data_IF_278367790107
#
_entry.id   IF_278367790107
#
_cell.length_a   1.000
_cell.length_b   1.000
_cell.length_c   1.000
_cell.angle_alpha   90.00
_cell.angle_beta   90.00
_cell.angle_gamma   90.00
#
_symmetry.space_group_name_H-M   'P 1'
#
loop_
_entity.id
_entity.type
_entity.pdbx_description
1 polymer ?
#
# COMPACT_ATOMS: atom_id res chain seq x y z
N UNK A 1 110.51 16.73 -134.52
CA UNK A 1 110.25 16.08 -133.72
C UNK A 1 109.19 15.61 -133.14
N UNK A 2 107.72 15.06 -133.61
CA UNK A 2 107.09 13.79 -133.46
C UNK A 2 106.10 14.85 -131.85
N UNK A 3 105.34 15.43 -132.40
CA UNK A 3 104.31 15.24 -133.41
C UNK A 3 103.42 13.94 -133.14
N UNK A 4 102.37 14.16 -132.06
CA UNK A 4 100.59 14.18 -132.38
C UNK A 4 100.01 15.15 -131.62
N UNK A 5 99.59 16.13 -131.93
CA UNK A 5 98.35 17.04 -131.70
C UNK A 5 97.84 16.16 -132.52
N UNK A 6 96.73 15.55 -131.94
CA UNK A 6 95.17 15.08 -132.13
C UNK A 6 94.06 16.53 -131.56
N UNK A 7 94.11 17.43 -132.81
CA UNK A 7 92.99 18.49 -133.18
C UNK A 7 91.79 17.74 -132.27
N UNK A 8 91.56 18.06 -131.48
CA UNK A 8 90.17 17.33 -131.05
C UNK A 8 88.63 18.19 -131.81
N UNK A 9 87.82 17.67 -132.36
CA UNK A 9 86.59 18.31 -132.36
C UNK A 9 85.82 18.70 -131.53
N UNK A 10 85.33 20.33 -131.26
CA UNK A 10 84.79 20.62 -130.41
C UNK A 10 83.03 20.18 -129.88
N UNK A 11 82.93 19.06 -130.73
CA UNK A 11 81.53 18.16 -130.69
C UNK A 11 82.24 17.28 -129.36
N UNK A 12 83.88 16.68 -129.68
CA UNK A 12 83.82 15.73 -128.65
C UNK A 12 84.61 16.09 -127.26
N UNK A 13 85.08 17.04 -127.16
CA UNK A 13 85.31 17.87 -125.77
C UNK A 13 84.38 18.20 -124.93
N UNK A 14 82.75 18.74 -126.12
CA UNK A 14 81.53 18.95 -125.35
C UNK A 14 81.21 17.50 -124.39
N UNK A 15 81.36 16.12 -125.09
CA UNK A 15 81.37 15.07 -124.62
C UNK A 15 81.96 14.74 -123.34
N UNK A 16 83.10 14.84 -123.37
CA UNK A 16 84.21 14.52 -122.44
C UNK A 16 83.56 15.38 -121.22
N UNK A 17 83.45 16.58 -121.76
CA UNK A 17 82.81 17.46 -120.14
C UNK A 17 81.85 17.00 -119.42
N UNK A 18 80.58 16.67 -120.70
CA UNK A 18 79.34 15.42 -120.24
C UNK A 18 79.35 14.62 -119.28
N UNK A 19 80.82 13.68 -120.05
CA UNK A 19 81.08 12.91 -118.92
C UNK A 19 81.40 12.70 -117.61
N UNK A 20 82.59 13.42 -117.42
CA UNK A 20 83.37 13.48 -116.29
C UNK A 20 82.02 14.33 -115.36
N UNK A 21 80.84 15.51 -116.36
CA UNK A 21 80.40 15.79 -114.52
C UNK A 21 79.19 14.61 -114.54
N UNK A 22 78.65 13.41 -115.25
CA UNK A 22 77.97 12.34 -115.00
C UNK A 22 78.74 11.67 -113.93
N UNK A 23 80.12 11.14 -114.53
CA UNK A 23 80.83 10.73 -113.89
C UNK A 23 80.75 10.95 -112.04
N UNK A 24 81.06 12.08 -111.76
CA UNK A 24 81.24 13.12 -110.38
C UNK A 24 79.88 12.56 -110.12
N UNK A 25 78.54 13.22 -110.93
CA UNK A 25 77.36 13.02 -110.30
C UNK A 25 76.90 11.85 -109.59
N UNK A 26 77.60 10.27 -110.77
CA UNK A 26 77.79 8.94 -110.03
C UNK A 26 78.40 8.88 -109.41
N UNK A 27 79.36 9.62 -108.75
CA UNK A 27 80.40 9.00 -107.62
C UNK A 27 79.32 9.43 -105.80
N UNK A 28 79.02 10.85 -106.38
CA UNK A 28 78.08 11.47 -105.43
C UNK A 28 76.90 10.89 -104.99
N UNK A 29 76.20 9.88 -105.82
CA UNK A 29 74.83 9.43 -105.98
C UNK A 29 75.44 8.02 -105.16
N UNK A 30 76.39 7.69 -105.64
CA UNK A 30 76.60 6.44 -105.12
C UNK A 30 76.88 6.34 -103.32
N UNK A 31 77.98 7.36 -103.08
CA UNK A 31 78.23 7.89 -101.59
C UNK A 31 76.85 7.76 -101.35
N UNK A 32 75.89 8.54 -101.54
CA UNK A 32 74.75 9.16 -101.01
C UNK A 32 74.05 7.51 -100.55
N UNK A 33 73.83 7.03 -101.82
CA UNK A 33 73.16 5.50 -101.60
C UNK A 33 73.81 4.56 -100.61
N UNK A 34 74.93 4.92 -100.42
CA UNK A 34 76.23 3.90 -99.15
C UNK A 34 75.39 4.84 -97.91
N UNK A 35 75.67 5.66 -97.78
CA UNK A 35 75.37 6.61 -96.57
C UNK A 35 74.02 6.33 -96.36
N UNK A 36 73.45 6.06 -96.88
CA UNK A 36 71.34 5.90 -96.78
C UNK A 36 71.56 4.17 -96.19
N UNK A 37 71.93 3.55 -97.41
CA UNK A 37 71.82 2.03 -97.24
C UNK A 37 72.92 1.71 -95.17
N UNK A 38 73.77 2.54 -94.74
CA UNK A 38 74.10 2.32 -93.59
C UNK A 38 73.01 2.63 -92.52
N UNK A 39 72.74 4.24 -92.79
CA UNK A 39 71.38 4.30 -91.68
C UNK A 39 70.31 3.31 -91.67
N UNK A 40 70.03 2.95 -93.02
CA UNK A 40 68.62 2.29 -93.04
C UNK A 40 69.25 0.50 -91.96
N UNK A 41 70.21 0.08 -92.14
CA UNK A 41 70.72 -1.06 -91.67
C UNK A 41 71.09 -0.35 -89.85
N UNK A 42 71.15 0.44 -89.35
CA UNK A 42 71.23 1.11 -87.96
C UNK A 42 69.29 1.13 -87.42
N UNK A 43 68.52 1.71 -88.09
CA UNK A 43 67.38 1.67 -88.01
C UNK A 43 66.68 0.60 -87.53
N UNK A 44 67.00 -0.38 -88.84
CA UNK A 44 66.47 -1.86 -88.81
C UNK A 44 67.30 -2.45 -87.48
N UNK A 45 68.25 -2.37 -87.00
CA UNK A 45 69.04 -3.06 -85.89
C UNK A 45 67.83 -2.18 -84.68
N UNK A 46 68.01 -0.41 -84.86
CA UNK A 46 66.90 -0.38 -83.32
C UNK A 46 65.61 -0.95 -83.29
N UNK A 47 64.87 -0.98 -84.80
CA UNK A 47 63.25 -1.64 -84.95
C UNK A 47 63.47 -2.58 -84.38
N UNK A 48 63.92 -3.70 -84.40
CA UNK A 48 64.87 -5.28 -84.26
C UNK A 48 64.77 -5.08 -82.48
N UNK A 49 65.65 -4.21 -82.00
CA UNK A 49 65.57 -4.62 -80.71
C UNK A 49 64.67 -4.00 -79.74
N UNK A 50 63.86 -2.63 -80.24
CA UNK A 50 62.49 -2.47 -79.49
C UNK A 50 61.21 -3.69 -80.28
N UNK A 51 61.55 -4.13 -81.04
CA UNK A 51 60.46 -4.97 -81.49
C UNK A 51 60.78 -6.55 -80.07
N UNK A 52 61.80 -6.83 -79.62
CA UNK A 52 61.88 -7.57 -78.41
C UNK A 52 62.05 -6.98 -77.12
N UNK A 53 62.02 -5.37 -77.02
CA UNK A 53 61.68 -5.35 -75.64
C UNK A 53 60.38 -5.29 -75.92
N UNK A 54 59.56 -4.47 -76.71
CA UNK A 54 58.24 -4.46 -76.23
C UNK A 54 57.60 -5.87 -76.23
N UNK A 55 58.12 -7.04 -76.78
CA UNK A 55 57.41 -8.63 -76.30
C UNK A 55 57.76 -8.66 -74.90
N UNK A 56 59.08 -8.32 -74.19
CA UNK A 56 59.09 -8.69 -72.95
C UNK A 56 58.40 -7.68 -72.05
N UNK A 57 58.53 -6.66 -71.92
CA UNK A 57 57.08 -5.63 -71.42
C UNK A 57 55.76 -6.27 -71.75
N UNK A 58 55.38 -7.02 -72.55
CA UNK A 58 53.96 -7.43 -72.80
C UNK A 58 53.86 -8.23 -71.88
N UNK A 59 55.24 -9.18 -72.09
CA UNK A 59 54.99 -10.41 -70.69
C UNK A 59 55.02 -10.21 -69.56
N UNK A 60 55.55 -8.83 -69.10
CA UNK A 60 55.97 -8.39 -67.70
C UNK A 60 54.51 -7.58 -66.97
N UNK A 61 53.90 -7.36 -68.44
CA UNK A 61 52.41 -6.32 -68.00
C UNK A 61 51.67 -7.67 -67.25
N UNK A 62 51.29 -9.09 -68.51
CA UNK A 62 50.80 -9.42 -68.08
C UNK A 62 51.04 -10.48 -66.69
N UNK A 63 52.02 -10.68 -66.40
CA UNK A 63 52.50 -11.58 -64.93
C UNK A 63 52.09 -10.47 -63.79
N UNK A 64 52.26 -8.75 -64.07
CA UNK A 64 51.93 -7.88 -62.95
C UNK A 64 50.18 -7.95 -62.85
N UNK A 65 49.66 -7.85 -64.10
CA UNK A 65 47.93 -8.08 -63.80
C UNK A 65 47.55 -9.65 -63.39
N UNK A 66 48.14 -10.57 -63.31
CA UNK A 66 48.08 -11.71 -62.82
C UNK A 66 48.15 -11.71 -61.27
N UNK A 67 48.95 -11.16 -61.01
CA UNK A 67 49.84 -10.73 -59.60
C UNK A 67 49.01 -10.24 -58.57
N UNK A 68 48.06 -8.78 -59.56
CA UNK A 68 47.23 -8.44 -59.30
C UNK A 68 46.12 -8.86 -58.62
N UNK A 69 45.55 -9.67 -59.61
CA UNK A 69 44.44 -10.44 -59.77
C UNK A 69 44.81 -11.53 -58.24
N UNK A 70 45.63 -12.19 -58.18
CA UNK A 70 46.01 -12.82 -56.60
C UNK A 70 45.91 -12.13 -55.54
N UNK A 71 46.59 -10.73 -55.57
CA UNK A 71 46.47 -10.65 -54.21
C UNK A 71 45.27 -9.81 -53.75
N UNK A 72 44.16 -9.73 -54.76
CA UNK A 72 43.02 -9.12 -54.51
C UNK A 72 41.98 -10.36 -53.91
N UNK A 73 42.14 -11.52 -54.53
CA UNK A 73 41.22 -12.42 -54.04
C UNK A 73 42.31 -12.79 -52.84
N UNK A 74 43.94 -12.96 -52.12
CA UNK A 74 43.83 -13.03 -50.72
C UNK A 74 43.74 -12.17 -50.02
N UNK A 75 43.57 -10.93 -50.45
CA UNK A 75 42.93 -9.97 -49.80
C UNK A 75 41.42 -10.15 -49.19
N UNK A 76 40.79 -10.72 -50.08
CA UNK A 76 39.19 -10.98 -50.17
C UNK A 76 39.29 -12.33 -49.20
N UNK A 77 39.72 -13.37 -49.01
CA UNK A 77 39.99 -14.43 -47.90
C UNK A 77 40.33 -13.84 -47.02
N UNK A 78 41.54 -13.44 -46.69
CA UNK A 78 41.94 -13.25 -45.54
C UNK A 78 40.53 -11.84 -44.76
N UNK A 79 40.04 -11.40 -45.49
CA UNK A 79 38.87 -9.87 -44.89
C UNK A 79 37.90 -10.94 -44.19
N UNK A 80 37.68 -12.00 -45.05
CA UNK A 80 36.35 -12.78 -44.41
C UNK A 80 36.74 -13.78 -43.09
N UNK A 81 38.18 -13.75 -43.50
CA UNK A 81 38.55 -15.12 -42.48
C UNK A 81 38.61 -13.86 -41.31
N UNK A 82 38.80 -12.73 -41.39
CA UNK A 82 38.94 -11.83 -39.92
C UNK A 82 37.42 -11.74 -39.48
N UNK A 83 36.57 -11.95 -40.68
CA UNK A 83 35.05 -11.55 -40.27
C UNK A 83 34.44 -12.49 -39.49
N UNK A 84 34.62 -13.73 -39.96
CA UNK A 84 34.67 -15.26 -39.10
C UNK A 84 35.17 -15.05 -38.33
N UNK A 85 36.35 -14.58 -37.96
CA UNK A 85 36.77 -14.84 -36.30
C UNK A 85 36.29 -14.04 -35.60
N UNK A 86 36.10 -12.76 -35.97
CA UNK A 86 35.44 -11.60 -35.23
C UNK A 86 33.64 -12.01 -34.75
N UNK A 87 32.95 -12.37 -35.44
CA UNK A 87 31.67 -13.57 -35.64
C UNK A 87 31.75 -14.24 -34.59
N UNK A 88 32.69 -15.42 -34.58
CA UNK A 88 33.14 -16.29 -33.45
C UNK A 88 33.16 -15.80 -32.45
N UNK A 89 34.34 -14.60 -32.24
CA UNK A 89 34.54 -14.09 -30.70
C UNK A 89 33.80 -13.41 -30.11
N UNK A 90 32.70 -12.72 -31.17
CA UNK A 90 31.58 -12.11 -30.52
C UNK A 90 30.27 -12.53 -29.58
N UNK A 91 30.57 -14.03 -30.67
CA UNK A 91 29.79 -15.16 -29.96
C UNK A 91 30.06 -16.00 -29.11
N UNK A 92 31.35 -16.28 -28.77
CA UNK A 92 31.91 -16.65 -27.63
C UNK A 92 31.71 -15.51 -26.10
N UNK A 93 31.77 -13.96 -26.59
CA UNK A 93 31.99 -13.41 -25.26
C UNK A 93 30.30 -13.39 -25.08
N UNK A 94 29.18 -13.42 -25.94
CA UNK A 94 28.12 -13.18 -25.60
C UNK A 94 27.63 -14.30 -25.08
N UNK A 95 27.79 -15.87 -25.45
CA UNK A 95 27.60 -17.19 -24.14
C UNK A 95 28.60 -16.62 -22.79
N UNK A 96 29.51 -16.49 -22.98
CA UNK A 96 30.09 -16.09 -22.01
C UNK A 96 29.51 -15.31 -20.72
N UNK A 97 29.27 -14.13 -21.54
CA UNK A 97 28.23 -12.96 -20.52
C UNK A 97 27.05 -13.60 -20.01
N UNK A 98 26.16 -14.92 -20.66
CA UNK A 98 25.29 -15.09 -20.50
C UNK A 98 25.42 -16.67 -19.48
N UNK A 99 26.29 -17.06 -19.78
CA UNK A 99 26.57 -18.44 -18.45
C UNK A 99 27.44 -17.62 -17.13
N UNK A 100 27.74 -16.58 -17.09
CA UNK A 100 28.21 -15.90 -15.90
C UNK A 100 26.92 -15.14 -15.59
N UNK A 101 25.77 -14.51 -16.08
CA UNK A 101 24.63 -14.51 -15.41
C UNK A 101 23.85 -15.19 -14.79
N UNK A 102 23.66 -16.65 -15.42
CA UNK A 102 23.26 -17.61 -14.98
C UNK A 102 23.71 -18.31 -13.90
N UNK A 103 25.07 -17.98 -13.77
CA UNK A 103 25.48 -18.59 -12.86
C UNK A 103 25.32 -17.67 -11.19
N UNK A 104 25.67 -16.20 -11.30
CA UNK A 104 24.98 -15.05 -10.85
C UNK A 104 23.99 -15.09 -10.22
N UNK A 105 22.83 -15.62 -10.93
CA UNK A 105 21.47 -15.97 -10.60
C UNK A 105 20.79 -17.26 -9.55
N UNK A 106 21.68 -18.49 -10.35
CA UNK A 106 21.27 -19.25 -9.35
C UNK A 106 22.07 -19.51 -8.04
N UNK A 107 23.67 -18.64 -8.07
CA UNK A 107 24.21 -18.29 -6.93
C UNK A 107 23.30 -18.06 -5.80
N UNK A 108 22.50 -16.75 -5.84
CA UNK A 108 21.24 -15.89 -5.88
C UNK A 108 19.90 -16.60 -5.24
N UNK A 109 19.63 -17.42 -6.24
CA UNK A 109 18.34 -18.21 -5.63
C UNK A 109 19.12 -19.29 -4.45
N UNK A 110 20.38 -20.29 -4.64
CA UNK A 110 20.71 -20.93 -3.35
C UNK A 110 20.71 -19.85 -2.34
N UNK A 111 21.24 -18.90 -2.59
CA UNK A 111 21.10 -18.33 -0.95
C UNK A 111 19.89 -17.69 -0.51
N UNK A 112 19.24 -17.08 -0.98
CA UNK A 112 17.81 -16.78 -0.64
C UNK A 112 16.94 -18.20 -0.26
N UNK A 113 16.98 -19.47 -0.73
CA UNK A 113 16.70 -20.97 -0.11
C UNK A 113 17.48 -21.25 1.40
N UNK A 114 19.08 -21.07 1.10
CA UNK A 114 19.55 -20.49 2.45
C UNK A 114 19.04 -20.11 3.79
N UNK A 115 18.84 -18.89 3.49
CA UNK A 115 18.21 -17.93 4.35
C UNK A 115 16.69 -18.30 4.88
N UNK A 116 15.91 -18.71 3.92
CA UNK A 116 14.17 -19.39 4.19
C UNK A 116 14.40 -20.41 5.10
N UNK A 117 15.25 -21.27 4.64
CA UNK A 117 15.93 -22.51 5.57
C UNK A 117 16.35 -22.35 7.14
N UNK A 118 17.24 -21.27 7.26
CA UNK A 118 17.73 -20.80 8.28
C UNK A 118 16.61 -19.93 9.09
N UNK A 119 16.19 -19.16 9.04
CA UNK A 119 14.74 -18.77 9.43
C UNK A 119 13.80 -19.70 10.21
N UNK A 120 13.54 -20.54 8.92
CA UNK A 120 12.32 -21.62 9.42
C UNK A 120 13.54 -22.65 10.10
N UNK A 121 14.35 -23.12 10.56
CA UNK A 121 15.17 -23.37 11.81
C UNK A 121 15.50 -22.82 13.02
N UNK A 122 15.17 -21.70 12.99
CA UNK A 122 15.71 -21.10 13.95
C UNK A 122 14.13 -20.43 15.09
N UNK A 123 12.94 -20.50 14.21
CA UNK A 123 11.80 -20.21 14.18
C UNK A 123 11.53 -21.84 15.10
N UNK A 124 12.11 -22.62 14.19
CA UNK A 124 11.88 -24.51 15.40
C UNK A 124 12.79 -24.14 16.35
N UNK A 125 13.82 -23.82 16.91
CA UNK A 125 14.65 -23.75 17.70
C UNK A 125 14.06 -23.13 18.68
N UNK A 126 13.63 -21.48 17.95
CA UNK A 126 12.69 -21.00 19.38
C UNK A 126 11.41 -21.40 20.21
N UNK A 127 10.82 -22.11 19.19
CA UNK A 127 8.98 -22.84 19.73
C UNK A 127 10.07 -24.36 20.68
N UNK A 128 10.76 -25.15 20.30
CA UNK A 128 11.29 -25.81 21.02
C UNK A 128 12.20 -25.37 22.75
N UNK A 129 12.68 -24.62 22.36
CA UNK A 129 13.21 -23.56 23.65
C UNK A 129 11.85 -23.18 24.46
N UNK A 130 11.06 -22.72 24.15
CA UNK A 130 9.98 -22.07 24.64
C UNK A 130 9.23 -23.33 24.91
N UNK A 131 9.41 -24.36 24.42
CA UNK A 131 8.44 -25.76 24.94
C UNK A 131 8.96 -26.35 26.22
N UNK A 132 10.27 -26.27 26.05
CA UNK A 132 10.79 -26.36 27.01
C UNK A 132 11.49 -25.90 28.33
N UNK A 133 11.27 -24.07 28.11
CA UNK A 133 10.91 -23.48 29.27
C UNK A 133 9.99 -23.54 30.23
N UNK A 134 8.99 -23.61 29.46
CA UNK A 134 7.33 -23.97 29.96
C UNK A 134 7.14 -25.03 30.39
N UNK A 135 7.43 -26.85 30.26
CA UNK A 135 7.35 -27.55 30.22
C UNK A 135 8.75 -27.92 31.48
N UNK A 136 9.18 -27.32 32.23
CA UNK A 136 10.05 -27.89 32.53
C UNK A 136 9.60 -28.57 34.04
N UNK A 137 10.18 -30.07 33.97
CA UNK A 137 9.77 -30.70 35.14
C UNK A 137 9.69 -30.29 36.59
N UNK A 138 10.74 -29.60 37.20
CA UNK A 138 10.53 -28.91 38.03
C UNK A 138 9.97 -27.77 38.59
N UNK A 139 9.34 -26.81 38.15
CA UNK A 139 8.41 -25.61 37.47
C UNK A 139 7.11 -26.36 37.76
N UNK A 140 6.77 -27.31 36.79
CA UNK A 140 5.38 -28.34 36.95
C UNK A 140 5.08 -28.75 37.96
N UNK A 141 6.27 -29.43 38.47
CA UNK A 141 6.29 -29.84 39.87
C UNK A 141 5.63 -28.86 41.11
N UNK A 142 6.44 -28.00 41.33
CA UNK A 142 6.74 -26.97 42.27
C UNK A 142 5.25 -25.88 42.08
N UNK A 143 4.24 -25.73 40.61
CA UNK A 143 3.22 -25.12 40.48
C UNK A 143 2.04 -26.22 40.85
N UNK A 144 2.18 -27.44 40.40
CA UNK A 144 1.14 -28.43 40.73
C UNK A 144 1.02 -28.83 42.50
N UNK A 145 2.41 -28.69 43.06
CA UNK A 145 2.23 -28.86 44.33
C UNK A 145 1.36 -27.14 45.23
N UNK A 146 1.77 -26.05 44.55
CA UNK A 146 1.28 -25.15 45.14
C UNK A 146 -0.33 -24.97 44.82
N UNK A 147 -0.68 -25.58 43.29
CA UNK A 147 -2.00 -25.95 43.40
C UNK A 147 -2.67 -26.60 44.00
N UNK A 148 -2.51 -28.00 44.44
CA UNK A 148 -3.06 -28.66 45.05
C UNK A 148 -2.99 -28.00 46.85
N UNK A 149 -1.56 -27.51 47.05
CA UNK A 149 -1.58 -26.69 48.62
C UNK A 149 -2.86 -25.51 48.48
N UNK A 150 -3.69 -24.58 47.82
CA UNK A 150 -4.53 -23.69 47.49
C UNK A 150 -5.37 -24.42 47.53
N UNK A 151 -5.84 -25.99 46.63
CA UNK A 151 -6.53 -26.75 46.75
C UNK A 151 -7.53 -27.32 48.30
N UNK A 152 -6.40 -27.50 48.86
CA UNK A 152 -6.48 -28.22 49.96
C UNK A 152 -6.90 -26.71 51.05
N UNK A 153 -6.52 -25.82 51.12
CA UNK A 153 -6.67 -24.42 51.84
C UNK A 153 -8.54 -24.16 51.44
N UNK A 154 -8.87 -23.92 50.29
CA UNK A 154 -9.65 -23.76 49.62
C UNK A 154 -11.56 -24.68 50.09
N UNK A 155 -10.64 -25.88 50.36
CA UNK A 155 -11.50 -26.99 50.76
C UNK A 155 -11.68 -26.90 52.15
N UNK A 156 -10.48 -26.55 52.96
CA UNK A 156 -10.65 -26.29 54.57
C UNK A 156 -11.61 -25.07 54.67
N UNK A 157 -11.21 -23.90 53.99
CA UNK A 157 -12.55 -23.06 53.99
C UNK A 157 -13.85 -23.16 53.50
N UNK A 158 -13.89 -23.99 52.92
CA UNK A 158 -15.54 -24.72 52.86
C UNK A 158 -15.54 -25.31 53.44
N UNK A 159 -15.60 -26.13 54.12
CA UNK A 159 -15.67 -26.69 55.36
C UNK A 159 -16.08 -25.99 56.69
N UNK A 160 -15.79 -25.16 56.86
CA UNK A 160 -15.64 -24.11 57.75
C UNK A 160 -16.50 -22.91 57.56
N UNK A 161 -16.91 -22.97 56.31
CA UNK A 161 -18.55 -21.88 55.97
C UNK A 161 -19.37 -23.36 56.26
N UNK A 162 -19.46 -24.43 55.94
CA UNK A 162 -20.67 -25.53 55.92
C UNK A 162 -20.86 -25.37 57.90
N UNK A 163 -19.57 -25.33 58.55
CA UNK A 163 -19.98 -25.95 59.84
C UNK A 163 -20.65 -25.06 60.60
N UNK A 164 -20.30 -23.72 60.21
CA UNK A 164 -20.83 -22.15 60.79
C UNK A 164 -22.13 -22.14 60.25
N UNK A 165 -22.59 -22.38 59.09
CA UNK A 165 -23.91 -22.76 58.33
C UNK A 165 -24.95 -23.73 59.17
N UNK A 166 -24.26 -25.04 59.11
CA UNK A 166 -25.44 -25.75 59.61
C UNK A 166 -25.05 -25.20 61.68
N UNK A 167 -24.39 -24.87 62.44
CA UNK A 167 -24.71 -24.04 63.85
C UNK A 167 -25.62 -23.00 63.61
N UNK A 168 -25.24 -22.18 62.59
CA UNK A 168 -26.66 -21.14 62.38
C UNK A 168 -27.82 -21.67 62.34
N UNK A 169 -27.73 -22.89 61.38
CA UNK A 169 -29.42 -23.34 60.79
C UNK A 169 -29.34 -23.78 62.54
N UNK A 170 -28.72 -24.76 63.26
CA UNK A 170 -29.03 -25.01 64.73
C UNK A 170 -29.56 -24.19 65.64
N UNK A 171 -28.99 -23.31 65.68
CA UNK A 171 -29.08 -21.84 66.63
C UNK A 171 -30.91 -21.51 66.36
N UNK A 172 -30.78 -21.03 64.92
CA UNK A 172 -32.43 -20.74 64.55
C UNK A 172 -33.38 -21.75 64.76
N UNK A 173 -33.08 -23.32 64.50
CA UNK A 173 -33.89 -23.81 65.56
C UNK A 173 -34.33 -24.13 66.76
N UNK A 174 -33.03 -23.84 67.90
CA UNK A 174 -33.18 -23.96 68.82
C UNK A 174 -34.11 -22.71 69.12
N UNK A 175 -33.67 -21.42 68.74
CA UNK A 175 -34.29 -20.03 68.91
C UNK A 175 -35.96 -20.08 68.55
N UNK A 176 -36.32 -21.28 68.01
CA UNK A 176 -37.69 -20.80 67.01
C UNK A 176 -38.51 -22.22 68.44
N UNK A 177 -37.59 -23.21 68.65
CA UNK A 177 -38.28 -23.98 69.73
C UNK A 177 -38.30 -23.20 70.85
N UNK A 178 -37.63 -22.23 71.17
CA UNK A 178 -37.54 -21.28 72.49
C UNK A 178 -38.87 -19.97 72.74
N UNK A 179 -39.45 -19.73 71.48
CA UNK A 179 -40.43 -18.66 71.17
C UNK A 179 -39.67 -17.60 70.89
N UNK A 180 -38.36 -17.67 70.79
CA UNK A 180 -37.71 -16.07 70.75
C UNK A 180 -37.64 -16.22 68.97
N UNK A 181 -37.49 -16.73 68.19
CA UNK A 181 -37.20 -16.73 66.79
C UNK A 181 -38.97 -16.97 66.38
N UNK A 182 -40.00 -16.37 66.72
CA UNK A 182 -41.32 -16.67 65.92
C UNK A 182 -41.39 -16.32 64.35
N UNK A 183 -42.28 -16.72 63.14
CA UNK A 183 -42.34 -16.07 62.08
C UNK A 183 -42.65 -14.81 62.13
N UNK A 184 -43.84 -14.24 63.17
CA UNK A 184 -43.81 -12.62 63.81
C UNK A 184 -42.81 -11.89 63.82
N UNK A 185 -42.26 -12.64 64.65
CA UNK A 185 -41.14 -11.82 65.40
C UNK A 185 -39.71 -11.35 63.97
N UNK A 186 -39.84 -12.47 63.70
CA UNK A 186 -39.05 -12.46 62.21
C UNK A 186 -38.94 -11.18 61.50
N UNK A 187 -40.53 -11.66 60.97
CA UNK A 187 -41.13 -10.47 59.93
C UNK A 187 -41.37 -8.91 60.50
N UNK A 188 -41.74 -8.77 61.80
CA UNK A 188 -42.02 -7.37 62.65
C UNK A 188 -39.75 -6.69 62.80
N UNK A 189 -38.93 -7.52 62.53
CA UNK A 189 -37.74 -6.93 62.60
C UNK A 189 -37.52 -6.81 60.78
N UNK A 190 -38.03 -7.40 60.11
CA UNK A 190 -37.89 -7.17 58.73
C UNK A 190 -37.82 -6.13 57.79
N UNK A 191 -36.82 -5.53 57.02
CA UNK A 191 -37.34 -4.07 56.01
C UNK A 191 -38.47 -3.96 55.73
N UNK A 192 -39.42 -5.35 55.38
CA UNK A 192 -41.03 -5.38 54.94
C UNK A 192 -41.91 -4.70 55.74
N UNK A 193 -41.48 -5.84 57.18
CA UNK A 193 -42.65 -4.81 58.70
C UNK A 193 -41.80 -3.60 58.43
N UNK A 194 -40.94 -2.64 58.54
CA UNK A 194 -40.33 -1.59 58.78
C UNK A 194 -41.22 -0.77 57.82
N UNK A 195 -41.25 -0.93 56.34
CA UNK A 195 -41.91 -0.41 54.98
C UNK A 195 -43.44 -0.09 55.57
N UNK A 196 -44.03 -1.50 56.03
CA UNK A 196 -45.17 -1.64 56.21
C UNK A 196 -45.85 -0.42 57.47
N UNK A 197 -44.74 -0.22 58.19
CA UNK A 197 -45.42 0.78 59.63
C UNK A 197 -45.24 2.01 59.45
N UNK A 198 -44.26 2.58 58.08
CA UNK A 198 -44.28 3.83 57.18
C UNK A 198 -45.45 4.10 56.43
N UNK A 199 -46.25 3.38 55.99
CA UNK A 199 -47.31 2.91 55.19
C UNK A 199 -48.54 3.48 56.01
N UNK A 200 -48.86 2.94 56.79
CA UNK A 200 -49.79 2.78 57.92
C UNK A 200 -49.34 4.41 58.85
N UNK A 201 -48.17 4.77 59.17
CA UNK A 201 -47.84 6.13 59.75
C UNK A 201 -48.73 7.33 58.83
N UNK A 202 -48.04 7.01 57.44
CA UNK A 202 -48.38 8.05 56.34
C UNK A 202 -50.15 8.31 56.87
N UNK A 203 -50.56 7.10 55.86
CA UNK A 203 -52.27 6.78 56.08
C UNK A 203 -53.08 7.27 57.08
N UNK A 204 -52.24 7.16 58.59
CA UNK A 204 -52.67 7.89 59.95
C UNK A 204 -52.99 9.01 59.88
N UNK A 205 -51.43 9.30 59.25
CA UNK A 205 -51.48 11.09 59.32
C UNK A 205 -52.60 11.63 58.26
N UNK A 206 -53.21 10.86 57.41
CA UNK A 206 -54.25 11.70 56.09
C UNK A 206 -55.36 11.80 56.81
N UNK A 207 -55.50 10.33 57.71
CA UNK A 207 -56.57 10.17 58.54
C UNK A 207 -57.13 11.03 59.43
N UNK A 208 -56.19 11.62 60.07
CA UNK A 208 -56.22 12.43 61.23
C UNK A 208 -56.38 13.88 60.58
N UNK A 209 -55.63 13.97 59.41
CA UNK A 209 -56.39 15.48 58.55
C UNK A 209 -57.08 15.28 58.43
N UNK A 210 -57.78 14.78 57.70
CA UNK A 210 -59.51 14.24 57.15
C UNK A 210 -60.53 14.38 58.53
N UNK A 211 -59.83 14.31 59.70
CA UNK A 211 -60.61 14.17 61.20
C UNK A 211 -60.83 15.79 61.54
N UNK A 212 -59.21 16.38 61.43
CA UNK A 212 -59.69 17.75 62.10
C UNK A 212 -60.37 18.55 61.21
N UNK A 213 -59.85 18.47 59.67
CA UNK A 213 -61.07 19.42 58.79
C UNK A 213 -62.38 19.05 59.07
N UNK A 214 -63.05 17.60 59.34
CA UNK A 214 -64.24 17.23 59.47
C UNK A 214 -64.65 18.18 60.72
N UNK A 215 -64.13 17.98 61.86
CA UNK A 215 -64.29 18.76 63.41
C UNK A 215 -64.31 20.18 63.71
N UNK A 216 -62.77 20.76 62.27
CA UNK A 216 -63.22 22.04 61.93
C UNK A 216 -64.37 22.87 61.58
N UNK A 217 -64.97 21.80 60.51
CA UNK A 217 -66.00 22.30 59.75
C UNK A 217 -67.32 22.02 60.63
N UNK A 218 -67.34 20.74 61.30
CA UNK A 218 -68.32 20.76 62.63
C UNK A 218 -68.83 22.36 63.61
N UNK A 219 -67.67 22.40 64.17
CA UNK A 219 -67.46 23.82 64.94
C UNK A 219 -67.62 24.82 64.28
N UNK A 220 -67.56 25.08 62.94
CA UNK A 220 -68.16 26.26 62.22
C UNK A 220 -69.35 26.17 61.89
N UNK A 221 -70.11 24.95 61.79
CA UNK A 221 -71.59 24.77 62.04
C UNK A 221 -72.04 24.98 62.81
N UNK A 222 -71.65 24.39 64.05
CA UNK A 222 -72.35 24.71 65.38
C UNK A 222 -72.47 26.33 65.62
N UNK A 223 -71.11 27.11 65.59
CA UNK A 223 -71.15 28.12 65.51
C UNK A 223 -72.66 28.88 64.59
N UNK A 224 -72.20 28.31 63.20
CA UNK A 224 -73.26 29.14 62.88
C UNK A 224 -74.54 28.38 62.94
N UNK A 225 -75.02 27.35 63.57
CA UNK A 225 -76.33 27.04 63.54
C UNK A 225 -76.69 28.15 65.17
N UNK A 226 -75.51 28.41 65.98
CA UNK A 226 -76.17 29.22 67.28
C UNK A 226 -76.34 30.52 66.92
N UNK A 227 -75.85 31.20 65.78
CA UNK A 227 -75.43 32.35 65.63
C UNK A 227 -77.23 32.31 64.74
N UNK A 228 -77.45 31.77 64.09
CA UNK A 228 -78.70 31.20 63.34
C UNK A 228 -79.72 31.42 64.75
N UNK A 229 -79.40 30.65 65.38
CA UNK A 229 -80.74 30.61 66.94
C UNK A 229 -80.92 31.84 67.44
N UNK A 230 -80.01 32.76 68.02
CA UNK A 230 -79.56 33.76 68.44
C UNK A 230 -80.67 34.91 67.64
N UNK A 231 -80.31 34.81 66.19
CA UNK A 231 -80.34 35.70 65.23
C UNK A 231 -82.61 35.26 65.34
N UNK A 232 -82.86 34.10 65.65
CA UNK A 232 -84.10 33.95 65.72
C UNK A 232 -85.02 34.45 66.38
N UNK A 233 -84.45 34.31 67.84
CA UNK A 233 -84.29 34.63 69.32
C UNK A 233 -84.58 36.45 69.11
N UNK A 234 -84.19 36.72 68.84
CA UNK A 234 -84.05 38.11 68.82
C UNK A 234 -84.84 38.76 67.27
N UNK A 235 -85.16 37.74 66.44
CA UNK A 235 -86.66 38.19 65.67
C UNK A 235 -87.46 37.98 66.35
N UNK A 236 -87.90 36.64 67.13
CA UNK A 236 -89.21 36.70 68.07
C UNK A 236 -89.45 37.99 69.20
N UNK A 237 -88.03 38.20 69.78
CA UNK A 237 -87.96 39.25 71.12
C UNK A 237 -88.56 40.93 70.05
N UNK A 238 -88.31 40.91 68.50
CA UNK A 238 -88.61 42.03 67.46
C UNK A 238 -90.18 41.77 67.24
N UNK A 239 -91.03 41.06 67.09
CA UNK A 239 -91.76 40.29 66.88
C UNK A 239 -92.82 40.46 68.26
N UNK A 240 -92.36 39.98 69.58
CA UNK A 240 -92.82 40.36 70.48
C UNK A 240 -92.65 41.97 70.97
N UNK A 241 -92.21 42.64 70.60
CA UNK A 241 -92.01 44.23 70.98
C UNK A 241 -92.57 44.82 69.81
N UNK A 242 -92.98 44.40 68.96
CA UNK A 242 -93.76 44.77 67.74
C UNK A 242 -95.40 44.78 67.64
N UNK A 243 -95.60 43.31 68.64
CA UNK A 243 -96.97 43.06 69.24
C UNK A 243 -97.28 44.15 70.44
N UNK A 244 -95.90 44.42 71.18
CA UNK A 244 -96.47 45.47 71.90
C UNK A 244 -96.56 46.68 72.25
N UNK A 245 -95.77 46.76 70.71
CA UNK A 245 -96.27 48.22 70.66
C UNK A 245 -97.33 48.77 69.57
N UNK A 246 -97.66 47.57 69.01
CA UNK A 246 -99.25 47.96 68.38
C UNK A 246 -100.15 47.43 69.57
N UNK A 247 -100.31 46.78 70.73
CA UNK A 247 -100.97 46.72 72.18
C UNK A 247 -101.17 47.75 72.79
N UNK A 248 -99.93 48.92 72.68
CA UNK A 248 -99.85 49.98 73.47
C UNK A 248 -100.29 51.00 72.41
N UNK A 249 -100.53 51.00 70.93
CA UNK A 249 -101.11 52.07 70.03
C UNK A 249 -102.44 51.47 70.26
N UNK A 250 -103.29 50.86 70.19
CA UNK A 250 -104.53 50.14 70.04
C UNK A 250 -104.98 50.48 71.87
N UNK A 251 -104.08 51.20 73.19
CA UNK A 251 -104.59 51.64 73.90
C UNK A 251 -104.73 52.82 74.02
N UNK A 252 -103.91 53.20 72.61
CA UNK A 252 -104.00 54.77 72.81
C UNK A 252 -104.72 55.38 71.97
N UNK A 253 -106.12 54.85 71.08
CA UNK A 253 -106.89 55.54 70.74
C UNK A 253 -107.78 55.34 71.60
N UNK A 254 -109.17 56.78 71.75
CA UNK A 254 -110.40 56.64 72.09
C UNK A 254 -111.71 55.83 71.45
N UNK A 255 -112.07 55.22 72.14
CA UNK A 255 -113.73 54.54 71.91
C UNK A 255 -114.76 55.99 71.29
N UNK A 256 -115.21 55.62 69.67
CA UNK A 256 -116.50 56.10 69.91
C UNK A 256 -117.08 54.95 68.76
N UNK A 257 -118.23 54.65 69.33
CA UNK A 257 -119.85 54.22 68.87
C UNK A 257 -119.63 53.68 67.69
N UNK A 258 -120.91 52.77 67.06
CA UNK A 258 -122.04 52.89 66.14
C UNK A 258 -120.77 52.83 64.72
N UNK A 259 -122.19 51.69 63.87
CA UNK A 259 -123.15 51.25 63.91
C UNK A 259 -123.46 50.28 62.42
N UNK A 260 -123.77 49.41 62.86
CA UNK A 260 -125.38 48.92 61.95
C UNK A 260 -125.11 48.47 60.41
N UNK A 261 -125.96 46.55 60.27
CA UNK A 261 -126.10 46.81 58.72
C UNK A 261 -125.24 45.94 57.90
N UNK A 262 -126.58 44.37 57.51
CA UNK A 262 -127.65 44.35 57.39
C UNK A 262 -127.73 42.31 57.62
#
# INVERSE_FOLDING_TARGET
MAAEAELLDPKVEDLLAKINITLKAQELTQAEIHKLQKKREAVEKELQELCVERKILKKDLEKKQELVQVLKLRRDSYLEKEQRQREQSEEYKKRTTNLSTQILEEKLKQRKQRMEFQDQLEDLMTKHKNLAEFYNPKRLEEEILHMEEQKKELKQEEKEKLLKLKELEETEIRLREQGILTPEKFFLHSEEAACTVKIFEEENAIAMAMLDKANSRHAELLDNYNRLKAELQAAEEKLMKFLGAMYSEMRSRPILQSTIFS
#
